data_IF_102553708371
#
_entry.id   IF_102553708371
#
_cell.length_a   1.000
_cell.length_b   1.000
_cell.length_c   1.000
_cell.angle_alpha   90.00
_cell.angle_beta   90.00
_cell.angle_gamma   90.00
#
_symmetry.space_group_name_H-M   'P 1'
#
loop_
_entity.id
_entity.type
_entity.pdbx_description
1 polymer ?
#
# COMPACT_ATOMS: atom_id res chain seq x y z
N UNK A 1 -15.75 19.66 -38.05
CA UNK A 1 -16.09 21.05 -38.17
C UNK A 1 -15.70 22.02 -37.09
N UNK A 2 -15.15 23.25 -37.69
CA UNK A 2 -14.09 23.56 -37.22
C UNK A 2 -14.23 24.05 -35.24
N UNK A 3 -12.68 24.63 -35.33
CA UNK A 3 -12.82 25.11 -33.80
C UNK A 3 -12.47 26.45 -33.74
N UNK A 4 -13.41 27.06 -34.35
CA UNK A 4 -13.25 28.94 -35.15
C UNK A 4 -13.45 29.62 -33.78
N UNK A 5 -14.21 28.94 -32.95
CA UNK A 5 -14.94 29.91 -31.55
C UNK A 5 -13.78 30.31 -30.52
N UNK A 6 -12.69 29.03 -30.31
CA UNK A 6 -11.45 29.96 -29.60
C UNK A 6 -10.50 31.11 -29.89
N UNK A 7 -9.94 30.93 -31.84
CA UNK A 7 -9.49 32.23 -31.98
C UNK A 7 -10.02 33.59 -31.94
N UNK A 8 -11.50 33.77 -31.86
CA UNK A 8 -12.53 34.28 -31.90
C UNK A 8 -12.73 35.30 -29.58
N UNK A 9 -12.51 33.87 -29.07
CA UNK A 9 -11.77 34.59 -28.05
C UNK A 9 -11.06 35.37 -27.49
N UNK A 10 -9.65 34.61 -28.23
CA UNK A 10 -7.97 35.65 -28.24
C UNK A 10 -8.54 36.62 -28.26
N UNK A 11 -9.32 37.00 -29.54
CA UNK A 11 -9.10 38.65 -30.25
C UNK A 11 -10.00 39.29 -29.20
N UNK A 12 -11.20 38.97 -28.12
CA UNK A 12 -11.98 40.47 -27.82
C UNK A 12 -10.98 40.58 -26.20
N UNK A 13 -10.25 39.97 -26.00
CA UNK A 13 -9.45 39.60 -24.67
C UNK A 13 -8.68 40.88 -24.98
N UNK A 14 -7.78 40.82 -26.09
CA UNK A 14 -7.11 42.25 -26.18
C UNK A 14 -7.58 43.80 -26.66
N UNK A 15 -9.16 43.49 -27.15
CA UNK A 15 -9.83 44.02 -27.49
C UNK A 15 -10.58 45.00 -26.62
N UNK A 16 -10.55 44.93 -25.39
CA UNK A 16 -11.15 45.29 -24.10
C UNK A 16 -10.26 45.52 -23.22
N UNK A 17 -9.16 44.98 -22.94
CA UNK A 17 -7.95 45.38 -21.87
C UNK A 17 -6.97 46.51 -22.70
N UNK A 18 -6.54 46.62 -23.92
CA UNK A 18 -6.04 47.76 -24.42
C UNK A 18 -6.51 49.32 -24.58
N UNK A 19 -8.36 49.41 -24.58
CA UNK A 19 -8.81 50.98 -24.84
C UNK A 19 -8.83 51.35 -23.04
N UNK A 20 -9.35 50.21 -21.71
CA UNK A 20 -9.12 50.62 -21.00
C UNK A 20 -8.26 50.79 -20.15
N UNK A 21 -7.10 49.99 -20.66
CA UNK A 21 -5.45 50.83 -19.58
C UNK A 21 -4.78 52.33 -20.05
N UNK A 22 -5.72 52.72 -21.56
CA UNK A 22 -5.17 53.70 -22.20
C UNK A 22 -5.77 54.67 -21.53
N UNK A 23 -7.09 54.63 -21.27
CA UNK A 23 -7.75 55.71 -20.75
C UNK A 23 -7.39 56.24 -19.05
N UNK A 24 -6.65 55.11 -18.46
CA UNK A 24 -6.27 55.09 -16.92
C UNK A 24 -4.73 55.44 -17.18
N UNK A 25 -3.90 56.29 -18.07
CA UNK A 25 -3.09 56.59 -18.13
C UNK A 25 -1.46 55.59 -17.41
N UNK A 26 -1.75 54.53 -17.50
CA UNK A 26 -0.72 53.62 -17.56
C UNK A 26 0.16 53.16 -18.17
N UNK A 27 1.46 53.18 -18.18
CA UNK A 27 2.37 53.07 -19.22
C UNK A 27 2.65 51.15 -20.02
N UNK A 28 2.84 51.40 -20.65
CA UNK A 28 2.13 49.83 -21.60
C UNK A 28 2.75 48.83 -21.32
N UNK A 29 4.10 49.09 -20.90
CA UNK A 29 4.75 47.49 -19.93
C UNK A 29 3.83 46.70 -18.87
N UNK A 30 3.22 48.12 -18.12
CA UNK A 30 2.21 47.29 -17.57
C UNK A 30 1.16 46.52 -17.35
N UNK A 31 0.83 47.34 -18.80
CA UNK A 31 -0.60 46.52 -19.29
C UNK A 31 -0.35 45.05 -19.56
N UNK A 32 1.15 45.29 -20.77
CA UNK A 32 1.12 43.68 -20.97
C UNK A 32 1.18 42.57 -19.73
N UNK A 33 1.81 42.93 -18.97
CA UNK A 33 2.16 42.35 -17.79
C UNK A 33 0.80 41.81 -16.94
N UNK A 34 0.20 42.93 -16.86
CA UNK A 34 -1.86 42.68 -16.44
C UNK A 34 -2.52 41.78 -17.37
N UNK A 35 -2.29 42.13 -19.10
CA UNK A 35 -3.02 40.93 -19.52
C UNK A 35 -2.45 39.74 -19.70
N UNK A 36 -1.17 39.15 -19.57
CA UNK A 36 -0.35 38.20 -19.25
C UNK A 36 -1.31 37.24 -18.10
N UNK A 37 -1.64 37.93 -16.91
CA UNK A 37 -1.76 37.35 -15.48
C UNK A 37 -3.25 36.67 -15.75
N UNK A 38 -3.82 38.31 -15.95
CA UNK A 38 -5.66 37.67 -16.58
C UNK A 38 -5.58 36.98 -17.18
N UNK A 39 -4.50 36.60 -18.53
CA UNK A 39 -4.66 35.47 -19.32
C UNK A 39 -4.43 34.49 -18.70
N UNK A 40 -3.37 34.02 -18.29
CA UNK A 40 -3.52 32.99 -17.83
C UNK A 40 -4.71 32.37 -16.67
N UNK A 41 -4.93 33.39 -15.95
CA UNK A 41 -6.11 33.38 -14.91
C UNK A 41 -7.12 32.67 -15.54
N UNK A 42 -7.65 33.07 -16.89
CA UNK A 42 -8.93 32.80 -17.36
C UNK A 42 -8.55 31.53 -18.15
N UNK A 43 -7.32 31.41 -18.62
CA UNK A 43 -6.58 30.09 -18.58
C UNK A 43 -7.13 28.77 -17.83
N UNK A 44 -6.75 29.03 -17.24
CA UNK A 44 -6.93 27.90 -15.92
C UNK A 44 -8.58 28.26 -15.02
N UNK A 45 -9.11 29.21 -15.06
CA UNK A 45 -10.47 28.80 -14.78
C UNK A 45 -11.31 28.36 -16.32
N UNK A 46 -11.09 28.68 -17.47
CA UNK A 46 -11.89 28.30 -18.24
C UNK A 46 -11.70 26.82 -19.21
N UNK A 47 -10.25 26.34 -18.77
CA UNK A 47 -9.74 25.07 -19.14
C UNK A 47 -10.75 24.55 -18.94
N UNK A 48 -10.91 23.31 -19.98
CA UNK A 48 -11.65 22.25 -19.78
C UNK A 48 -11.40 21.27 -18.77
N UNK A 49 -12.11 21.07 -17.25
CA UNK A 49 -11.70 20.25 -16.50
C UNK A 49 -11.27 18.98 -16.66
N UNK A 50 -11.89 18.67 -17.72
CA UNK A 50 -12.00 16.86 -18.49
C UNK A 50 -10.04 16.29 -18.59
N UNK A 51 -9.47 17.60 -19.43
CA UNK A 51 -8.43 17.10 -20.11
C UNK A 51 -7.26 17.18 -18.93
N UNK A 52 -7.07 17.92 -17.65
CA UNK A 52 -6.07 17.29 -16.60
C UNK A 52 -7.11 16.33 -15.65
N UNK A 53 -7.95 16.07 -15.75
CA UNK A 53 -8.53 14.75 -14.74
C UNK A 53 -8.49 13.25 -15.45
N UNK A 54 -8.83 13.35 -16.65
CA UNK A 54 -9.10 11.74 -17.17
C UNK A 54 -7.64 11.49 -17.21
N UNK A 55 -6.64 11.75 -17.85
CA UNK A 55 -4.99 11.27 -17.55
C UNK A 55 -4.44 11.64 -15.75
N UNK A 56 -4.51 12.15 -15.49
CA UNK A 56 -4.18 12.16 -13.97
C UNK A 56 -4.31 11.10 -13.51
N UNK A 57 -5.67 10.64 -13.34
CA UNK A 57 -7.09 9.57 -12.22
C UNK A 57 -6.62 8.50 -12.75
N UNK A 58 -6.47 8.51 -14.39
CA UNK A 58 -5.69 7.25 -15.46
C UNK A 58 -4.25 6.54 -14.76
N UNK A 59 -3.67 7.81 -14.85
CA UNK A 59 -1.98 7.53 -14.12
C UNK A 59 -2.34 6.67 -12.42
N UNK A 60 -3.02 7.74 -11.62
CA UNK A 60 -3.24 6.92 -10.42
C UNK A 60 -3.64 5.72 -10.24
N UNK A 61 -4.77 5.49 -10.46
CA UNK A 61 -5.52 4.21 -10.94
C UNK A 61 -4.42 2.96 -11.38
N UNK A 62 -3.94 3.53 -12.31
CA UNK A 62 -2.95 2.27 -13.44
C UNK A 62 -1.75 2.18 -12.20
N UNK A 63 -1.20 3.44 -11.01
CA UNK A 63 -0.22 2.91 -10.23
C UNK A 63 -0.54 2.01 -9.29
N UNK A 64 -1.78 2.19 -8.97
CA UNK A 64 -2.20 1.78 -7.26
C UNK A 64 -2.84 0.20 -7.91
N UNK A 65 -3.46 -0.42 -8.69
CA UNK A 65 -3.23 -1.28 -9.59
C UNK A 65 -2.28 -2.36 -9.64
N UNK A 66 -0.83 -1.07 -9.93
CA UNK A 66 0.38 -2.11 -10.18
C UNK A 66 1.35 -2.11 -8.77
N UNK A 67 0.92 -1.48 -7.99
CA UNK A 67 1.45 -1.67 -6.40
C UNK A 67 0.71 -2.59 -5.75
N UNK A 68 -0.70 -2.55 -5.93
CA UNK A 68 -1.56 -3.79 -5.46
C UNK A 68 -0.68 -5.44 -5.82
N UNK A 69 -0.60 -4.93 -7.46
CA UNK A 69 0.07 -6.33 -8.22
C UNK A 69 1.46 -6.61 -7.73
N UNK A 70 1.96 -5.59 -6.78
CA UNK A 70 3.94 -5.71 -6.60
C UNK A 70 3.50 -6.21 -5.36
N UNK A 71 3.00 -6.18 -4.29
CA UNK A 71 2.42 -6.37 -3.13
C UNK A 71 2.08 -7.95 -3.20
N UNK A 72 1.15 -8.30 -3.87
CA UNK A 72 0.62 -9.53 -3.77
C UNK A 72 1.56 -10.19 -4.61
N UNK A 73 2.23 -9.98 -5.55
CA UNK A 73 3.21 -10.69 -6.10
C UNK A 73 4.55 -11.22 -4.94
N UNK A 74 4.84 -10.35 -3.90
CA UNK A 74 5.77 -10.63 -2.91
C UNK A 74 4.89 -11.26 -1.75
N UNK A 75 3.95 -10.92 -1.25
CA UNK A 75 3.18 -11.66 -0.28
C UNK A 75 2.39 -13.11 -0.66
N UNK A 76 2.29 -13.88 -1.68
CA UNK A 76 1.86 -15.01 -2.25
C UNK A 76 3.09 -15.94 -1.70
N UNK A 77 4.53 -15.99 -2.41
CA UNK A 77 5.39 -17.11 -1.66
C UNK A 77 5.66 -17.14 -0.18
N UNK A 78 5.63 -15.93 0.51
CA UNK A 78 5.14 -16.51 2.11
C UNK A 78 3.89 -16.67 2.17
N UNK A 79 2.97 -16.81 2.04
CA UNK A 79 1.81 -17.27 2.73
C UNK A 79 2.35 -18.71 2.03
N UNK A 80 2.75 -18.96 0.77
CA UNK A 80 3.21 -20.25 0.72
C UNK A 80 3.93 -21.55 1.74
N UNK A 81 4.66 -20.46 2.07
CA UNK A 81 5.62 -20.89 2.95
C UNK A 81 5.07 -21.12 4.29
N UNK A 82 3.78 -20.75 4.91
CA UNK A 82 3.16 -20.61 5.90
C UNK A 82 2.62 -21.71 5.78
N UNK A 83 2.28 -21.99 4.22
CA UNK A 83 1.51 -23.97 4.46
C UNK A 83 2.72 -24.88 4.34
N UNK A 84 3.41 -24.69 3.65
CA UNK A 84 4.82 -25.33 3.77
C UNK A 84 4.95 -25.90 5.59
N UNK A 85 5.42 -24.93 5.76
CA UNK A 85 5.88 -24.50 7.14
C UNK A 85 4.42 -25.85 7.91
N UNK A 86 2.99 -24.99 7.94
CA UNK A 86 2.29 -26.12 8.84
C UNK A 86 2.40 -27.50 8.06
N UNK A 87 2.50 -28.09 7.24
CA UNK A 87 2.90 -29.37 6.36
C UNK A 87 3.56 -29.92 7.12
N UNK A 88 5.27 -29.33 7.31
CA UNK A 88 6.28 -29.89 8.10
C UNK A 88 6.05 -29.65 9.76
N UNK A 89 4.91 -29.19 10.79
CA UNK A 89 4.95 -29.14 11.80
C UNK A 89 4.16 -30.31 12.12
N UNK A 90 4.53 -31.42 13.42
CA UNK A 90 3.70 -32.58 14.00
C UNK A 90 3.08 -32.08 15.13
N UNK A 91 3.22 -30.92 15.84
CA UNK A 91 2.34 -30.89 16.37
C UNK A 91 0.74 -30.22 15.66
N UNK A 92 -0.42 -30.79 16.16
CA UNK A 92 -1.71 -30.79 15.18
C UNK A 92 -2.35 -29.41 15.43
N UNK A 93 -2.26 -28.69 17.10
CA UNK A 93 -2.87 -27.37 17.57
C UNK A 93 -1.44 -26.24 16.67
N UNK A 94 -0.59 -26.43 16.70
CA UNK A 94 0.32 -25.70 15.77
C UNK A 94 0.37 -25.39 14.39
N UNK A 95 -0.05 -26.53 13.80
CA UNK A 95 -0.22 -26.68 12.75
C UNK A 95 -1.62 -26.48 12.06
N UNK A 96 -2.29 -25.92 13.01
CA UNK A 96 -4.29 -25.68 12.39
C UNK A 96 -3.71 -24.04 12.80
N UNK A 97 -3.26 -23.31 13.72
CA UNK A 97 -2.90 -22.19 13.69
C UNK A 97 -2.20 -21.27 12.58
N UNK A 98 -0.98 -22.27 12.20
CA UNK A 98 -0.37 -21.62 11.14
C UNK A 98 -0.94 -21.94 9.64
N UNK A 99 -1.67 -22.83 9.31
CA UNK A 99 -2.72 -23.04 8.09
C UNK A 99 -3.61 -21.84 8.76
N UNK A 100 -4.40 -21.48 9.84
CA UNK A 100 -5.36 -20.72 9.76
C UNK A 100 -4.31 -18.72 9.13
N UNK A 101 -3.08 -18.55 9.86
CA UNK A 101 -2.71 -17.52 9.36
C UNK A 101 -2.55 -17.80 8.11
N UNK A 102 -1.94 -18.96 7.25
CA UNK A 102 -2.31 -18.58 5.23
C UNK A 102 -3.68 -17.91 5.41
N UNK A 103 -4.54 -18.63 5.51
CA UNK A 103 -6.02 -19.01 5.05
C UNK A 103 -6.44 -17.26 4.97
N UNK A 104 -5.81 -16.82 6.57
CA UNK A 104 -6.35 -14.90 7.01
C UNK A 104 -5.21 -14.03 5.91
N UNK A 105 -4.11 -14.53 5.94
CA UNK A 105 -3.27 -13.75 4.70
C UNK A 105 -3.98 -13.59 3.01
N UNK A 106 -4.34 -15.22 2.67
CA UNK A 106 -5.45 -14.84 1.21
C UNK A 106 -6.51 -14.18 1.52
N UNK A 107 -6.97 -14.48 2.39
CA UNK A 107 -8.42 -13.60 2.59
C UNK A 107 -7.89 -11.96 2.62
N UNK A 108 -6.91 -11.42 2.99
CA UNK A 108 -5.99 -9.99 2.88
C UNK A 108 -5.78 -9.61 1.29
N UNK A 109 -4.96 -10.68 0.82
CA UNK A 109 -5.22 -10.87 -0.83
C UNK A 109 -6.42 -10.77 -1.48
N UNK A 110 -7.32 -11.42 -1.34
CA UNK A 110 -8.46 -11.38 -2.14
C UNK A 110 -9.24 -10.14 -1.86
N UNK A 111 -9.28 -9.17 -1.08
CA UNK A 111 -9.91 -8.15 -0.82
C UNK A 111 -8.88 -6.99 -1.60
N UNK A 112 -7.37 -7.15 -1.23
CA UNK A 112 -6.58 -6.09 -1.81
C UNK A 112 -6.53 -6.48 -3.75
N UNK A 113 -7.52 -7.48 -3.80
CA UNK A 113 -7.38 -7.88 -5.53
C UNK A 113 -8.90 -7.06 -6.11
N UNK A 114 -9.69 -7.30 -5.09
CA UNK A 114 -10.94 -6.73 -4.91
C UNK A 114 -10.85 -5.09 -5.32
N UNK A 115 -10.55 -4.49 -4.37
CA UNK A 115 -10.05 -3.45 -3.82
C UNK A 115 -8.65 -2.36 -3.71
N UNK A 116 -7.85 -2.42 -5.02
CA UNK A 116 -6.42 -2.20 -4.83
C UNK A 116 -6.40 -1.30 -4.00
N UNK A 117 -7.44 0.03 -4.04
CA UNK A 117 -6.85 1.36 -3.69
C UNK A 117 -6.53 1.24 -1.99
N UNK A 118 -6.79 0.03 -1.34
CA UNK A 118 -6.12 -0.52 0.05
C UNK A 118 -4.68 -0.63 -0.14
N UNK A 119 -3.74 -0.79 -1.12
CA UNK A 119 -2.62 -1.20 -1.03
C UNK A 119 -1.81 -0.68 -0.33
N UNK A 120 -2.28 0.56 -0.28
CA UNK A 120 -1.01 1.39 1.06
C UNK A 120 -1.24 0.89 2.20
N UNK A 121 -2.69 0.54 2.84
CA UNK A 121 -3.25 -0.10 4.25
C UNK A 121 -2.50 -1.53 4.62
N UNK A 122 -2.23 -2.11 3.51
CA UNK A 122 -1.92 -3.34 3.58
C UNK A 122 -0.43 -3.99 3.34
N UNK A 123 0.24 -2.72 2.60
CA UNK A 123 1.87 -2.57 2.38
C UNK A 123 2.40 -3.36 3.65
N UNK A 124 2.18 -2.50 4.61
CA UNK A 124 2.96 -2.91 6.03
C UNK A 124 3.01 -4.43 6.23
N UNK A 125 1.70 -4.68 6.58
CA UNK A 125 1.31 -6.30 6.02
C UNK A 125 1.83 -7.21 5.39
N UNK A 126 1.82 -7.14 3.94
CA UNK A 126 2.41 -8.14 3.12
C UNK A 126 3.80 -7.49 3.26
N UNK A 127 4.51 -6.83 3.40
CA UNK A 127 5.96 -6.67 3.26
C UNK A 127 7.00 -7.08 4.39
N UNK A 128 5.98 -6.62 5.51
CA UNK A 128 7.32 -6.93 6.73
C UNK A 128 6.45 -8.06 7.56
N UNK A 129 5.12 -8.01 8.34
CA UNK A 129 4.90 -8.94 9.05
C UNK A 129 4.49 -9.92 8.30
N UNK A 130 3.77 -10.52 7.33
CA UNK A 130 3.38 -11.54 6.74
C UNK A 130 4.99 -12.63 6.67
N UNK A 131 5.92 -11.47 5.87
CA UNK A 131 7.50 -12.74 6.06
C UNK A 131 7.99 -13.24 6.92
N UNK A 132 7.81 -12.44 8.32
CA UNK A 132 8.49 -12.42 9.64
C UNK A 132 7.18 -13.48 9.87
N UNK A 133 5.88 -13.73 10.19
CA UNK A 133 5.56 -14.66 10.74
C UNK A 133 5.66 -15.84 9.93
N UNK A 134 5.94 -15.87 8.13
CA UNK A 134 6.30 -17.85 8.15
C UNK A 134 7.94 -17.77 8.64
N UNK A 135 8.86 -16.77 8.54
CA UNK A 135 10.36 -16.62 9.49
C UNK A 135 10.02 -18.01 10.48
N UNK A 136 8.77 -17.41 11.37
CA UNK A 136 8.46 -17.88 12.82
C UNK A 136 8.14 -19.33 12.47
N UNK A 137 7.45 -19.14 11.85
CA UNK A 137 6.55 -20.22 11.55
C UNK A 137 7.56 -22.14 11.02
N UNK A 138 8.39 -21.36 9.88
CA UNK A 138 9.58 -22.39 9.47
C UNK A 138 10.37 -22.57 11.05
N UNK A 139 10.81 -21.96 11.41
CA UNK A 139 10.97 -21.77 12.43
C UNK A 139 10.77 -22.56 13.56
N UNK A 140 9.82 -22.53 14.18
CA UNK A 140 9.32 -24.06 14.48
C UNK A 140 9.26 -24.92 14.03
N UNK A 141 9.41 -25.41 12.73
CA UNK A 141 9.00 -26.45 12.50
C UNK A 141 10.65 -27.51 12.25
N UNK A 142 11.39 -26.46 12.01
CA UNK A 142 13.03 -26.73 11.79
C UNK A 142 13.60 -26.93 13.61
N UNK A 143 12.60 -26.37 14.62
CA UNK A 143 13.26 -26.90 15.81
C UNK A 143 12.35 -27.78 16.47
N UNK A 144 11.18 -28.73 16.12
CA UNK A 144 10.41 -29.75 16.31
C UNK A 144 10.70 -30.41 15.68
N UNK A 145 11.43 -30.57 14.60
CA UNK A 145 12.31 -31.92 13.95
C UNK A 145 13.46 -32.13 14.63
N UNK A 146 14.38 -31.05 14.96
CA UNK A 146 15.27 -31.39 16.04
C UNK A 146 14.91 -33.02 17.29
N UNK A 147 16.33 -33.54 17.35
CA UNK A 147 16.20 -34.51 18.29
C UNK A 147 16.33 -34.24 19.54
N UNK A 148 16.71 -33.17 19.97
CA UNK A 148 16.71 -32.04 20.88
C UNK A 148 16.16 -31.08 21.77
N UNK A 149 15.17 -30.66 20.65
CA UNK A 149 14.05 -29.83 20.56
C UNK A 149 13.87 -29.49 22.33
N UNK A 150 14.22 -28.49 23.08
CA UNK A 150 13.82 -28.00 23.89
C UNK A 150 12.05 -27.93 24.07
N UNK A 151 11.03 -28.31 24.45
CA UNK A 151 9.49 -28.56 24.76
C UNK A 151 9.18 -26.78 24.89
N UNK A 152 9.83 -26.25 26.10
CA UNK A 152 9.79 -24.72 26.49
C UNK A 152 9.50 -23.98 25.46
N UNK A 153 10.73 -24.09 24.67
CA UNK A 153 11.10 -23.80 23.45
C UNK A 153 9.95 -23.57 22.60
N UNK A 154 9.32 -24.56 22.29
CA UNK A 154 8.33 -24.68 21.07
C UNK A 154 7.03 -24.16 21.70
N UNK A 155 6.82 -24.24 22.95
CA UNK A 155 5.93 -23.88 23.70
C UNK A 155 5.63 -22.49 23.54
N UNK A 156 6.86 -21.29 23.90
CA UNK A 156 7.33 -20.01 23.94
C UNK A 156 6.95 -19.82 21.98
N UNK A 157 7.12 -19.84 21.17
CA UNK A 157 7.24 -19.88 20.19
C UNK A 157 5.86 -20.24 19.41
N UNK A 158 5.22 -20.89 20.17
CA UNK A 158 4.13 -21.44 19.36
C UNK A 158 3.06 -20.82 20.12
N UNK A 159 3.39 -20.32 21.52
CA UNK A 159 2.36 -18.31 21.89
C UNK A 159 2.86 -17.23 20.76
N UNK A 160 3.70 -16.94 20.57
CA UNK A 160 3.75 -16.47 19.10
C UNK A 160 3.69 -16.29 18.48
N UNK A 161 3.01 -17.78 17.72
CA UNK A 161 2.07 -18.72 16.53
C UNK A 161 0.92 -17.93 16.86
N UNK A 162 0.68 -17.58 17.84
CA UNK A 162 -1.09 -17.99 18.74
C UNK A 162 -1.65 -16.49 18.24
N UNK A 163 -1.01 -15.22 19.05
CA UNK A 163 -0.74 -14.43 19.17
C UNK A 163 -0.91 -13.26 17.92
N UNK A 164 -0.04 -14.40 16.45
CA UNK A 164 0.64 -14.00 15.31
C UNK A 164 -1.12 -14.25 14.27
N UNK A 165 -1.72 -15.58 15.06
CA UNK A 165 -3.28 -15.41 14.56
C UNK A 165 -4.17 -14.47 14.70
N UNK A 166 -4.45 -14.33 16.14
CA UNK A 166 -5.26 -13.34 16.53
C UNK A 166 -5.00 -11.33 16.30
N UNK A 167 -3.55 -11.52 15.59
CA UNK A 167 -3.74 -9.95 15.41
C UNK A 167 -3.89 -10.48 13.68
N UNK A 168 -3.31 -11.19 13.23
CA UNK A 168 -3.97 -11.47 11.67
C UNK A 168 -5.26 -11.34 11.63
N UNK A 169 -5.77 -12.11 12.44
CA UNK A 169 -7.43 -12.09 12.11
C UNK A 169 -7.98 -10.71 12.66
N UNK A 170 -7.88 -10.22 13.50
CA UNK A 170 -8.16 -8.76 13.77
C UNK A 170 -7.88 -7.38 12.62
N UNK A 171 -6.52 -7.70 12.24
CA UNK A 171 -5.90 -7.13 11.16
C UNK A 171 -6.94 -7.28 9.99
N UNK A 172 -7.68 -8.04 9.85
CA UNK A 172 -8.12 -8.87 8.75
C UNK A 172 -9.73 -8.02 8.92
N UNK A 173 -10.11 -8.06 10.44
CA UNK A 173 -11.08 -7.82 10.28
C UNK A 173 -11.43 -6.20 10.25
N UNK A 174 -10.52 -5.29 10.64
CA UNK A 174 -10.56 -4.44 10.70
C UNK A 174 -9.12 -3.00 10.00
N UNK A 175 -8.65 -3.86 9.64
CA UNK A 175 -7.23 -3.31 8.88
C UNK A 175 -6.68 -2.34 9.87
N UNK A 176 -6.51 -2.63 10.67
CA UNK A 176 -5.96 -1.47 11.86
C UNK A 176 -4.56 -2.08 12.30
N UNK A 177 -3.46 -0.86 11.85
CA UNK A 177 -1.94 -1.00 12.15
C UNK A 177 -1.82 -1.32 13.72
N UNK A 178 -2.23 -0.83 14.42
CA UNK A 178 -2.48 -0.92 15.65
C UNK A 178 -2.67 -2.69 16.26
N UNK A 179 -2.99 -3.43 15.82
CA UNK A 179 -3.12 -4.47 15.87
C UNK A 179 -1.78 -5.37 15.65
N UNK A 180 -1.23 -5.36 14.61
CA UNK A 180 0.01 -5.29 13.87
C UNK A 180 1.44 -4.81 15.01
N UNK A 181 1.32 -3.37 14.85
CA UNK A 181 2.38 -3.22 16.07
C UNK A 181 2.61 -3.53 17.43
N UNK A 182 1.35 -4.54 17.57
CA UNK A 182 1.62 -5.33 19.09
C UNK A 182 2.70 -6.51 18.93
N UNK A 183 2.74 -6.94 17.84
CA UNK A 183 3.36 -8.41 17.69
C UNK A 183 5.15 -7.85 17.37
N UNK A 184 5.20 -6.07 17.03
CA UNK A 184 6.58 -6.26 16.66
C UNK A 184 7.75 -6.40 17.59
N UNK A 185 7.20 -6.45 18.86
CA UNK A 185 8.39 -6.71 19.87
C UNK A 185 8.36 -8.55 19.89
N UNK A 186 7.77 -9.48 20.28
CA UNK A 186 7.13 -10.40 19.71
C UNK A 186 7.91 -11.23 18.67
N UNK A 187 7.87 -10.62 17.63
CA UNK A 187 8.47 -11.03 16.20
C UNK A 187 10.34 -10.90 16.39
N UNK A 188 10.29 -9.80 16.72
CA UNK A 188 11.77 -9.19 17.25
C UNK A 188 12.61 -10.10 18.04
N UNK A 189 11.92 -10.58 19.33
CA UNK A 189 12.45 -11.38 20.48
C UNK A 189 12.55 -12.52 19.80
N UNK A 190 11.64 -13.54 19.39
CA UNK A 190 11.47 -14.44 18.74
C UNK A 190 12.83 -14.53 17.63
N UNK A 191 12.54 -14.01 16.55
CA UNK A 191 13.79 -14.14 15.05
C UNK A 191 15.13 -14.16 15.61
N UNK A 192 15.20 -13.25 16.68
CA UNK A 192 16.78 -13.43 17.47
C UNK A 192 16.85 -14.39 18.24
N UNK A 193 16.26 -15.14 19.24
CA UNK A 193 15.84 -16.17 19.41
C UNK A 193 16.32 -17.63 18.62
N UNK A 194 15.71 -17.74 17.23
CA UNK A 194 15.41 -18.40 16.46
C UNK A 194 17.12 -18.70 16.09
N UNK A 195 17.29 -17.46 15.39
CA UNK A 195 18.69 -17.56 14.69
C UNK A 195 19.79 -18.06 15.63
N UNK A 196 19.61 -18.00 17.10
CA UNK A 196 20.69 -18.48 18.04
C UNK A 196 20.20 -20.32 17.89
N UNK A 197 19.12 -20.50 17.80
CA UNK A 197 18.70 -21.70 17.95
C UNK A 197 19.05 -22.36 16.52
N UNK A 198 18.69 -21.96 15.08
CA UNK A 198 19.13 -22.78 14.27
C UNK A 198 20.73 -22.58 13.98
N UNK A 199 21.39 -21.67 14.51
CA UNK A 199 22.66 -21.98 14.04
C UNK A 199 23.07 -20.89 12.98
N UNK A 200 21.79 -19.84 12.24
CA UNK A 200 22.09 -19.26 11.26
C UNK A 200 23.09 -17.74 11.11
#
# INVERSE_FOLDING_TARGET
MHNDANWIVAGIAAAVTLPLAAFAGVPLIFAIGMAVVVFAGLVVVFAPKKLFEDERFARIDRKVRAEARDLLAGALPEAQKLGTAADRIADPIVRQKVNELARVAHEIFARLEDDPQKAGEVRRFMSFYLPRAAEVAEGYAAIETKKVADPKRLAEIGAVIDRLKDGFTHYADGLTEAELGSLDSDLSEIERSLEKDIGR
#
